data_IF_362655808911
#
_entry.id   IF_362655808911
#
_cell.length_a   1.000
_cell.length_b   1.000
_cell.length_c   1.000
_cell.angle_alpha   90.00
_cell.angle_beta   90.00
_cell.angle_gamma   90.00
#
_symmetry.space_group_name_H-M   'P 1'
#
loop_
_entity.id
_entity.type
_entity.pdbx_description
1 polymer ?
#
# COMPACT_ATOMS: atom_id res chain seq x y z
N UNK A 1 21.70 -17.68 -7.57
CA UNK A 1 21.56 -17.66 -5.97
C UNK A 1 20.26 -16.66 -6.41
N UNK A 2 19.19 -16.77 -5.64
CA UNK A 2 18.08 -15.59 -5.29
C UNK A 2 18.73 -14.19 -3.96
N UNK A 3 19.03 -13.09 -4.78
CA UNK A 3 19.02 -12.06 -4.10
C UNK A 3 18.59 -11.85 -3.11
N UNK A 4 18.64 -12.01 -1.55
CA UNK A 4 17.98 -11.27 -0.38
C UNK A 4 18.39 -10.07 -0.54
N UNK A 5 17.25 -9.32 -0.18
CA UNK A 5 16.85 -8.27 -0.01
C UNK A 5 16.70 -7.82 1.51
N UNK A 6 17.12 -6.05 1.48
CA UNK A 6 17.33 -5.44 3.05
C UNK A 6 15.70 -5.87 3.60
N UNK A 7 14.70 -5.05 2.57
CA UNK A 7 13.24 -4.89 3.28
C UNK A 7 12.34 -5.22 1.75
N UNK A 8 11.18 -5.84 2.15
CA UNK A 8 10.31 -6.25 1.21
C UNK A 8 8.95 -5.26 2.18
N UNK A 9 7.97 -4.58 1.40
CA UNK A 9 6.43 -3.45 1.53
C UNK A 9 5.54 -4.61 1.36
N UNK A 10 4.87 -4.48 2.01
CA UNK A 10 3.41 -5.03 1.46
C UNK A 10 2.33 -4.17 1.75
N UNK A 11 1.50 -4.06 0.61
CA UNK A 11 0.58 -2.60 0.82
C UNK A 11 1.15 -1.19 0.34
N UNK A 12 0.59 -0.77 -0.58
CA UNK A 12 0.83 0.81 -0.79
C UNK A 12 -0.09 2.27 -0.91
N UNK A 13 -1.07 1.46 0.45
CA UNK A 13 -1.18 2.93 1.34
C UNK A 13 -0.15 3.64 1.65
N UNK A 14 -0.70 4.96 2.42
CA UNK A 14 -0.24 5.73 2.84
C UNK A 14 0.71 5.35 3.90
N UNK A 15 0.86 4.11 4.42
CA UNK A 15 1.67 3.68 5.10
C UNK A 15 3.07 2.88 4.10
N UNK A 16 2.73 2.50 3.33
CA UNK A 16 3.30 1.43 2.38
C UNK A 16 4.31 2.30 1.60
N UNK A 17 3.73 3.88 0.95
CA UNK A 17 4.50 4.49 0.40
C UNK A 17 5.48 5.59 1.50
N UNK A 18 4.97 5.70 2.46
CA UNK A 18 6.11 6.32 3.28
C UNK A 18 7.16 5.42 3.68
N UNK A 19 7.27 4.11 4.36
CA UNK A 19 7.78 3.37 4.42
C UNK A 19 8.79 3.08 3.13
N UNK A 20 8.25 2.66 2.03
CA UNK A 20 9.27 2.86 0.61
C UNK A 20 9.99 4.23 0.68
N UNK A 21 9.76 5.19 0.46
CA UNK A 21 10.37 6.72 0.83
C UNK A 21 11.43 6.86 2.09
N UNK A 22 11.35 6.32 3.02
CA UNK A 22 12.07 6.14 4.09
C UNK A 22 13.25 5.52 3.86
N UNK A 23 12.61 3.71 3.48
CA UNK A 23 13.96 3.03 3.37
C UNK A 23 14.74 3.09 1.82
N UNK A 24 14.16 3.73 1.55
CA UNK A 24 15.09 3.85 -0.72
C UNK A 24 16.10 5.14 0.32
N UNK A 25 15.38 6.10 1.02
CA UNK A 25 16.12 7.46 1.34
C UNK A 25 17.61 6.99 2.27
N UNK A 26 17.04 5.52 3.17
CA UNK A 26 18.01 4.81 3.63
C UNK A 26 19.04 4.18 2.40
N UNK A 27 19.04 4.07 1.45
CA UNK A 27 19.28 3.30 0.16
C UNK A 27 19.61 1.45 0.75
N UNK A 28 18.41 1.42 1.64
CA UNK A 28 17.95 -0.03 1.21
C UNK A 28 17.73 -0.85 0.00
N UNK A 29 16.90 0.26 -0.96
CA UNK A 29 16.73 -0.50 -2.04
C UNK A 29 15.30 -1.52 -1.98
N UNK A 30 14.02 -0.68 -1.55
CA UNK A 30 13.29 -1.15 -1.25
C UNK A 30 12.11 -1.72 -2.19
N UNK A 31 11.95 -3.25 -2.13
CA UNK A 31 10.47 -3.62 -3.10
C UNK A 31 9.14 -3.02 -2.56
N UNK A 32 8.27 -2.85 -3.19
CA UNK A 32 7.05 -2.84 -2.67
C UNK A 32 6.31 -3.12 -3.20
N UNK A 33 5.39 -3.90 -3.18
CA UNK A 33 4.11 -4.54 -3.71
C UNK A 33 2.68 -4.19 -3.28
N UNK A 34 2.18 -3.72 -4.65
CA UNK A 34 1.38 -2.50 -4.26
C UNK A 34 -0.28 -2.98 -4.43
N UNK A 35 -0.33 -4.27 -4.57
CA UNK A 35 -1.40 -4.70 -5.09
C UNK A 35 -1.85 -4.61 -6.55
N UNK A 36 -2.77 -5.70 -6.94
CA UNK A 36 -3.09 -5.81 -8.37
C UNK A 36 -4.45 -4.88 -8.78
N UNK A 37 -5.21 -4.89 -7.67
CA UNK A 37 -6.69 -4.26 -7.88
C UNK A 37 -6.71 -2.80 -7.18
N UNK A 38 -5.65 -3.08 -5.60
CA UNK A 38 -5.76 -2.09 -4.65
C UNK A 38 -4.71 -1.10 -4.44
N UNK A 39 -3.99 -0.81 -5.77
CA UNK A 39 -2.61 0.00 -5.35
C UNK A 39 -3.13 1.43 -5.09
N UNK A 40 -2.80 2.01 -4.03
CA UNK A 40 -2.58 3.28 -3.37
C UNK A 40 -3.72 3.12 -2.08
N UNK A 41 -4.33 2.03 -1.85
CA UNK A 41 -5.43 1.80 -0.84
C UNK A 41 -6.45 2.45 -0.37
N UNK A 42 -6.58 2.56 0.90
CA UNK A 42 -8.35 2.77 0.99
C UNK A 42 -8.87 4.32 0.24
N UNK A 43 -7.81 5.55 0.37
CA UNK A 43 -7.70 6.70 -0.19
C UNK A 43 -8.66 6.80 -1.83
N UNK A 44 -8.02 5.64 -3.00
CA UNK A 44 -8.44 5.32 -3.68
C UNK A 44 -10.00 5.47 -3.81
N UNK A 45 -10.66 4.90 -2.59
CA UNK A 45 -12.36 5.11 -2.52
C UNK A 45 -12.81 6.49 -2.13
N UNK A 46 -11.75 7.54 -1.57
CA UNK A 46 -12.58 8.40 -1.45
C UNK A 46 -12.35 10.11 -1.89
N UNK A 47 -13.36 10.73 -2.15
CA UNK A 47 -13.24 12.28 -3.10
C UNK A 47 -12.28 13.10 -1.91
N UNK A 48 -12.89 13.68 -1.32
CA UNK A 48 -12.19 14.86 -0.73
C UNK A 48 -11.33 14.49 0.82
N UNK A 49 -10.18 14.93 0.76
CA UNK A 49 -9.29 14.67 2.19
C UNK A 49 -9.04 15.92 2.55
N UNK A 50 -9.72 16.13 3.86
CA UNK A 50 -9.55 17.70 4.17
C UNK A 50 -8.52 17.83 5.75
N UNK A 51 -8.35 16.18 6.01
CA UNK A 51 -7.49 16.22 7.58
C UNK A 51 -6.00 15.83 7.37
N UNK A 52 -5.87 15.54 5.95
CA UNK A 52 -4.29 15.56 5.09
C UNK A 52 -3.28 16.15 5.72
N UNK A 53 -2.40 16.75 6.63
CA UNK A 53 -1.48 17.89 6.90
C UNK A 53 -0.22 18.04 6.30
N UNK A 54 -0.82 19.76 5.63
CA UNK A 54 0.32 20.31 3.67
C UNK A 54 -1.00 20.16 3.01
N UNK A 55 -1.99 20.09 3.23
CA UNK A 55 -3.08 20.23 2.00
C UNK A 55 -4.19 21.32 3.04
N UNK A 56 -3.81 22.51 2.54
CA UNK A 56 -5.17 23.74 3.51
C UNK A 56 -5.92 23.24 3.04
N UNK A 57 -6.19 23.38 1.46
CA UNK A 57 -7.84 23.75 0.82
C UNK A 57 -8.68 22.18 0.69
N UNK A 58 -7.77 21.73 1.35
CA UNK A 58 -7.41 19.68 0.75
C UNK A 58 -7.02 19.29 -0.60
N UNK A 59 -7.55 17.15 -0.52
CA UNK A 59 -6.59 16.66 -1.74
C UNK A 59 -7.77 15.76 -1.77
N UNK A 60 -7.58 16.12 -2.91
CA UNK A 60 -8.42 14.37 -3.63
C UNK A 60 -7.53 12.76 -3.22
N UNK A 61 -8.33 12.17 -2.53
CA UNK A 61 -7.90 10.56 -2.41
C UNK A 61 -7.07 9.96 -3.21
N UNK A 62 -7.16 9.94 -4.49
CA UNK A 62 -6.81 9.58 -5.57
C UNK A 62 -5.29 10.46 -6.35
N UNK A 63 -5.43 12.13 -5.85
CA UNK A 63 -4.56 12.76 -6.18
C UNK A 63 -3.45 12.78 -5.13
N UNK A 64 -3.79 12.43 -3.97
CA UNK A 64 -2.63 11.99 -2.99
C UNK A 64 -1.84 11.10 -3.06
N UNK A 65 -2.61 9.72 -3.11
CA UNK A 65 -2.07 8.54 -3.18
C UNK A 65 -0.85 8.53 -4.84
N UNK A 66 -1.23 8.99 -5.57
CA UNK A 66 -0.32 9.39 -7.09
C UNK A 66 0.63 10.22 -6.78
N UNK A 67 0.78 10.70 -5.88
CA UNK A 67 1.58 12.10 -5.58
C UNK A 67 2.34 11.14 -4.50
N UNK A 68 2.22 10.33 -3.47
CA UNK A 68 2.99 9.65 -3.13
C UNK A 68 3.53 8.38 -3.68
N UNK A 69 3.19 7.80 -4.70
CA UNK A 69 3.49 6.84 -5.76
C UNK A 69 4.88 7.77 -6.43
N UNK A 70 4.78 8.64 -6.60
CA UNK A 70 5.82 9.31 -7.61
C UNK A 70 7.04 9.33 -6.69
N UNK A 71 6.61 9.93 -5.33
CA UNK A 71 7.71 10.04 -4.38
C UNK A 71 8.54 9.02 -4.28
N UNK A 72 7.96 7.69 -4.33
CA UNK A 72 8.59 6.12 -4.35
C UNK A 72 9.19 6.34 -5.32
N UNK A 73 9.01 6.00 -6.76
CA UNK A 73 9.56 6.10 -8.38
C UNK A 73 11.02 6.86 -7.96
N UNK A 74 10.34 7.88 -7.26
CA UNK A 74 11.58 9.10 -7.25
C UNK A 74 12.71 8.69 -6.37
N UNK A 75 13.04 8.25 -5.51
CA UNK A 75 13.75 7.61 -4.95
C UNK A 75 14.43 6.35 -5.38
N UNK A 76 13.81 5.50 -6.26
CA UNK A 76 14.45 4.28 -6.91
C UNK A 76 14.12 3.22 -6.31
N UNK A 77 12.93 2.97 -5.39
CA UNK A 77 12.42 2.03 -5.08
C UNK A 77 11.57 1.23 -6.30
N UNK A 78 11.63 -0.33 -5.75
CA UNK A 78 11.28 -0.73 -6.83
C UNK A 78 9.68 -1.30 -6.76
N UNK A 79 8.92 -0.85 -7.56
CA UNK A 79 7.30 -1.25 -7.13
C UNK A 79 6.95 -2.34 -7.77
N UNK A 80 6.07 -3.34 -7.53
CA UNK A 80 5.75 -4.23 -8.26
C UNK A 80 3.73 -4.41 -7.94
N UNK A 81 3.48 -4.49 -8.62
CA UNK A 81 1.51 -4.63 -8.89
C UNK A 81 1.73 -5.90 -9.28
N UNK A 82 1.68 -6.36 -8.25
CA UNK A 82 1.09 -7.94 -7.84
C UNK A 82 0.77 -7.74 -6.48
N UNK A 83 -0.02 -9.21 -6.19
CA UNK A 83 -0.72 -9.27 -4.53
C UNK A 83 0.20 -10.35 -4.02
N UNK A 84 0.16 -10.29 -3.12
CA UNK A 84 1.28 -10.73 -2.44
C UNK A 84 0.05 -12.11 -1.70
N UNK A 85 0.19 -13.58 -1.44
CA UNK A 85 -0.53 -14.46 -1.30
C UNK A 85 -0.14 -15.66 -0.39
N UNK A 86 1.42 -15.88 0.16
CA UNK A 86 1.96 -16.36 1.19
C UNK A 86 2.66 -15.60 1.60
N UNK A 87 3.31 -15.98 3.13
CA UNK A 87 4.73 -15.29 3.38
C UNK A 87 5.11 -16.14 4.70
N UNK A 88 6.40 -16.30 4.66
CA UNK A 88 7.09 -17.25 5.74
C UNK A 88 7.66 -15.95 6.36
N UNK A 89 7.28 -15.63 7.81
CA UNK A 89 7.98 -14.38 8.19
C UNK A 89 9.30 -14.89 9.43
N UNK A 90 8.92 -16.39 10.21
CA UNK A 90 9.69 -17.19 10.74
C UNK A 90 11.53 -17.00 10.86
N UNK A 91 12.33 -16.80 11.47
CA UNK A 91 14.16 -16.73 11.56
C UNK A 91 14.53 -15.81 10.79
N UNK A 92 15.06 -15.59 10.15
CA UNK A 92 16.32 -14.48 9.51
C UNK A 92 15.98 -13.82 8.65
N UNK A 93 15.98 -14.97 7.57
CA UNK A 93 15.30 -15.21 6.31
C UNK A 93 14.01 -15.08 5.79
N UNK A 94 13.02 -13.86 5.35
CA UNK A 94 11.87 -14.00 5.33
C UNK A 94 11.63 -14.66 3.81
N UNK A 95 10.27 -15.25 3.96
CA UNK A 95 10.01 -15.51 1.91
C UNK A 95 8.22 -15.05 1.89
N UNK A 96 8.13 -14.46 0.74
CA UNK A 96 7.19 -13.66 0.46
C UNK A 96 7.01 -14.08 -1.27
N UNK A 97 5.59 -14.73 -1.41
CA UNK A 97 5.58 -15.09 -2.53
C UNK A 97 4.56 -14.29 -3.21
N UNK A 98 4.71 -14.00 -4.32
CA UNK A 98 3.73 -13.12 -5.33
C UNK A 98 2.38 -14.15 -6.12
N UNK A 99 1.15 -13.57 -6.21
CA UNK A 99 0.44 -14.19 -6.97
C UNK A 99 0.99 -14.91 -8.67
N UNK A 100 1.82 -14.27 -8.85
CA UNK A 100 2.56 -14.71 -9.94
C UNK A 100 3.32 -16.20 -9.84
N UNK A 101 3.49 -16.43 -8.53
CA UNK A 101 4.50 -17.69 -7.83
C UNK A 101 5.84 -17.04 -8.05
N UNK A 102 6.25 -16.06 -7.91
CA UNK A 102 7.62 -15.34 -7.50
C UNK A 102 7.77 -15.71 -6.27
N UNK A 103 8.64 -16.14 -5.70
CA UNK A 103 9.38 -15.99 -4.25
C UNK A 103 10.34 -14.79 -4.26
N UNK A 104 10.39 -13.88 -3.77
CA UNK A 104 11.35 -12.94 -2.79
C UNK A 104 11.78 -13.67 -1.28
N UNK A 105 13.01 -13.29 -1.37
CA UNK A 105 13.42 -13.68 0.43
C UNK A 105 14.11 -11.66 0.58
N UNK A 106 13.88 -12.03 1.62
CA UNK A 106 14.08 -10.52 2.77
C UNK A 106 14.50 -10.62 3.40
N UNK A 107 15.72 -10.21 4.31
CA UNK A 107 15.74 -9.51 5.80
C UNK A 107 14.59 -9.04 7.13
N UNK A 108 14.32 -7.98 6.08
CA UNK A 108 12.75 -7.83 6.98
C UNK A 108 11.67 -7.62 6.06
N UNK A 109 10.21 -7.49 6.32
CA UNK A 109 9.47 -7.40 5.80
C UNK A 109 8.39 -5.95 6.84
N UNK A 110 7.65 -5.23 6.02
CA UNK A 110 6.89 -4.23 6.11
C UNK A 110 5.44 -4.43 6.07
N UNK A 111 4.79 -4.92 6.81
CA UNK A 111 3.40 -5.22 6.62
C UNK A 111 2.65 -4.02 6.83
N UNK A 112 1.66 -3.52 5.27
CA UNK A 112 1.37 -2.25 5.16
C UNK A 112 0.07 -2.20 4.59
N UNK A 113 -0.70 -3.35 4.87
CA UNK A 113 -1.58 -3.91 3.81
C UNK A 113 -3.01 -3.44 3.91
N UNK A 114 -2.91 -2.18 4.91
CA UNK A 114 -4.27 -1.69 5.36
C UNK A 114 -5.46 -2.63 6.07
N UNK A 115 -6.65 -2.72 6.10
CA UNK A 115 -7.93 -3.16 6.13
C UNK A 115 -8.63 -2.61 5.84
N UNK A 116 -9.92 -3.77 5.31
CA UNK A 116 -11.32 -3.65 4.23
C UNK A 116 -11.92 -3.35 5.44
N UNK A 117 -13.05 -2.41 4.94
CA UNK A 117 -14.22 -1.76 5.84
C UNK A 117 -14.98 -3.16 5.38
N UNK A 118 -16.24 -3.96 6.45
CA UNK A 118 -17.29 -4.81 6.61
C UNK A 118 -18.37 -4.09 6.52
N UNK A 119 -18.45 -4.45 5.26
CA UNK A 119 -20.45 -4.11 4.76
C UNK A 119 -21.41 -4.69 5.76
N UNK A 120 -22.26 -4.11 5.70
CA UNK A 120 -23.74 -4.68 6.63
C UNK A 120 -24.39 -5.53 6.00
N UNK A 121 -24.53 -5.42 4.54
CA UNK A 121 -24.66 -5.97 3.37
C UNK A 121 -26.17 -5.68 2.78
N UNK A 122 -26.51 -4.40 2.85
CA UNK A 122 -27.87 -3.82 2.77
C UNK A 122 -28.04 -3.61 1.43
N UNK A 123 -29.52 -4.12 1.24
CA UNK A 123 -29.74 -3.87 -0.84
C UNK A 123 -29.24 -2.77 -1.10
N UNK A 124 -29.02 -1.72 -0.58
CA UNK A 124 -28.87 -0.19 -1.36
C UNK A 124 -27.20 0.14 -0.76
N UNK A 125 -26.91 -0.73 0.20
CA UNK A 125 -25.28 0.09 0.89
C UNK A 125 -24.44 0.78 -0.41
N UNK A 126 -24.34 -0.50 -1.07
CA UNK A 126 -23.07 -0.36 -2.25
C UNK A 126 -24.01 0.99 -3.08
N UNK A 127 -24.90 1.18 -3.59
CA UNK A 127 -26.03 2.13 -4.55
C UNK A 127 -25.84 3.59 -3.62
N UNK A 128 -25.18 3.74 -2.53
CA UNK A 128 -25.52 5.18 -1.60
C UNK A 128 -23.99 4.99 -0.82
N UNK A 129 -22.88 4.21 -1.41
CA UNK A 129 -22.05 4.56 -1.31
C UNK A 129 -21.25 6.15 -1.37
N UNK A 130 -20.38 7.25 -0.72
CA UNK A 130 -20.55 8.02 -1.08
C UNK A 130 -21.06 9.41 -1.46
N UNK A 131 -22.68 8.95 -0.98
CA UNK A 131 -23.95 9.65 -1.36
C UNK A 131 -24.80 9.54 -0.09
N UNK A 132 -24.12 9.27 1.25
CA UNK A 132 -25.10 9.38 2.08
C UNK A 132 -24.69 8.34 3.24
N UNK A 133 -23.83 7.11 2.56
CA UNK A 133 -23.12 5.76 3.33
C UNK A 133 -21.78 5.98 3.39
N UNK A 134 -20.91 5.75 4.67
CA UNK A 134 -19.76 6.02 4.17
C UNK A 134 -19.31 4.91 5.64
N UNK A 135 -17.82 4.31 5.03
CA UNK A 135 -17.52 3.04 6.11
C UNK A 135 -15.67 3.84 6.23
N UNK A 136 -15.38 5.52 6.61
CA UNK A 136 -14.57 6.02 6.86
C UNK A 136 -14.66 6.30 8.36
N UNK A 137 -13.89 5.81 9.23
CA UNK A 137 -13.67 6.03 10.81
C UNK A 137 -13.08 7.42 10.97
N UNK A 138 -13.72 8.27 11.49
CA UNK A 138 -12.40 9.62 11.18
C UNK A 138 -11.61 9.13 12.60
#
# INVERSE_FOLDING_TARGET
MSEINEVVIVGSGPAGYTAAIYAARAQLKPIIYEGSVTAGGALMNTTEVENFPGFADGVMGPELMESMRKQVERFDAKIITDDIVSMKLTGDIKEITDGSGNTVKSKSVILAMGSAYKEIGLPNEKRLSGRGVSWCAT
#
